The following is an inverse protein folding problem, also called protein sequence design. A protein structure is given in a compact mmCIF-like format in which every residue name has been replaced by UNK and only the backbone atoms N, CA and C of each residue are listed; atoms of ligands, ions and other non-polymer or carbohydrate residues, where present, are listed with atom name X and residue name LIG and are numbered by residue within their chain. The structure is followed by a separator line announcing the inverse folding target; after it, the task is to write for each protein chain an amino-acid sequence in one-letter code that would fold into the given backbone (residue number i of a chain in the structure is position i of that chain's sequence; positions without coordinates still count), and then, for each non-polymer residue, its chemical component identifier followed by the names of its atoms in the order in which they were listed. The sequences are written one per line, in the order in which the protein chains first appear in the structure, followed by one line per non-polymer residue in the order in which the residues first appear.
data_IF_179793664728
#
_entry.id   IF_179793664728
#
_cell.length_a   1.000
_cell.length_b   1.000
_cell.length_c   1.000
_cell.angle_alpha   90.00
_cell.angle_beta   90.00
_cell.angle_gamma   90.00
#
_symmetry.space_group_name_H-M   'P 1'
#
loop_
_entity.id
_entity.type
_entity.pdbx_description
1 polymer ?
#
# COMPACT_ATOMS: atom_id res chain seq x y z
N UNK A 1 33.66 62.84 32.60
CA UNK A 1 35.42 62.06 32.61
C UNK A 1 35.40 61.45 31.77
N UNK A 2 36.58 61.34 31.35
CA UNK A 2 37.93 60.78 30.59
C UNK A 2 38.05 59.14 31.59
N UNK A 3 38.36 58.07 30.51
CA UNK A 3 38.75 57.34 29.62
C UNK A 3 38.71 55.80 30.13
N UNK A 4 39.05 54.90 28.74
CA UNK A 4 40.25 54.82 27.23
C UNK A 4 39.56 53.87 26.49
N UNK A 5 39.73 53.88 25.38
CA UNK A 5 40.69 53.13 24.38
C UNK A 5 40.60 51.79 25.16
N UNK A 6 41.21 50.49 24.08
CA UNK A 6 40.79 50.73 22.72
C UNK A 6 41.53 48.65 22.58
N UNK A 7 40.84 48.07 21.24
CA UNK A 7 40.72 47.62 19.91
C UNK A 7 40.43 46.68 19.06
N UNK A 8 39.96 46.48 18.05
CA UNK A 8 40.12 45.58 16.78
C UNK A 8 40.46 44.13 16.87
N UNK A 9 39.58 43.07 16.16
CA UNK A 9 38.72 43.45 14.82
C UNK A 9 40.11 43.39 13.85
N UNK A 10 39.73 42.37 12.62
CA UNK A 10 39.02 42.25 11.74
C UNK A 10 39.73 41.32 10.41
N UNK A 11 38.88 40.25 10.36
CA UNK A 11 38.87 39.72 8.75
C UNK A 11 39.58 39.30 8.25
N UNK A 12 39.90 38.25 7.15
CA UNK A 12 39.67 37.43 5.57
C UNK A 12 41.31 37.73 5.32
N UNK A 13 40.96 36.06 4.28
CA UNK A 13 41.55 35.96 2.86
C UNK A 13 43.01 36.64 1.99
N UNK A 14 43.45 36.02 1.14
CA UNK A 14 44.01 35.17 0.42
C UNK A 14 44.87 34.44 -0.34
N UNK A 15 44.90 33.03 -1.02
CA UNK A 15 46.01 33.26 -2.08
C UNK A 15 47.32 32.81 -2.09
N UNK A 16 48.00 31.79 -3.07
CA UNK A 16 49.16 31.92 -3.90
C UNK A 16 50.56 31.53 -3.30
N UNK A 17 51.29 31.15 -4.49
CA UNK A 17 52.36 30.03 -4.03
C UNK A 17 53.87 31.04 -4.75
N UNK A 18 54.91 30.85 -4.68
CA UNK A 18 55.60 30.14 -5.90
C UNK A 18 57.01 29.50 -5.42
N UNK A 19 58.10 29.37 -6.49
CA UNK A 19 58.60 27.80 -6.78
C UNK A 19 60.27 27.98 -6.68
N UNK A 20 60.80 26.57 -5.98
CA UNK A 20 62.08 25.79 -6.50
C UNK A 20 63.29 26.13 -6.95
N UNK A 21 64.54 25.24 -7.09
CA UNK A 21 66.06 25.31 -7.42
C UNK A 21 66.84 25.70 -6.44
N UNK A 22 68.21 25.14 -6.31
CA UNK A 22 68.66 23.89 -6.92
C UNK A 22 69.71 23.27 -5.55
N UNK A 23 70.27 22.05 -6.18
CA UNK A 23 71.12 21.28 -7.62
C UNK A 23 72.12 21.24 -7.20
N UNK A 24 73.56 20.63 -6.73
CA UNK A 24 73.73 19.37 -7.57
C UNK A 24 75.56 18.60 -7.53
N UNK A 25 76.42 18.10 -7.95
CA UNK A 25 76.17 16.55 -8.91
C UNK A 25 76.89 15.69 -8.71
N UNK A 26 77.27 15.29 -9.37
CA UNK A 26 77.07 13.77 -10.49
C UNK A 26 77.63 12.90 -10.71
N UNK A 27 77.54 11.77 -11.28
CA UNK A 27 78.06 10.87 -12.32
C UNK A 27 77.35 9.07 -13.15
N UNK A 28 77.35 9.68 -14.49
CA UNK A 28 77.02 8.70 -15.55
C UNK A 28 77.66 7.08 -15.17
N UNK A 29 76.86 5.89 -15.60
CA UNK A 29 76.77 5.84 -17.40
C UNK A 29 75.97 4.62 -18.08
N UNK A 30 75.41 4.72 -18.70
CA UNK A 30 74.99 3.54 -19.78
C UNK A 30 74.99 1.82 -19.84
N UNK A 31 73.57 1.63 -20.58
CA UNK A 31 73.21 -0.20 -20.42
C UNK A 31 74.29 -1.68 -20.79
N UNK A 32 73.76 -2.29 -20.85
CA UNK A 32 73.57 -3.56 -22.02
C UNK A 32 72.62 -4.33 -21.86
N UNK A 33 72.49 -5.35 -22.74
CA UNK A 33 71.18 -6.50 -22.96
C UNK A 33 71.89 -7.50 -22.59
N UNK A 34 71.00 -8.63 -22.18
CA UNK A 34 71.13 -10.17 -22.22
C UNK A 34 70.13 -11.08 -22.68
N UNK A 35 70.08 -12.47 -22.96
CA UNK A 35 68.77 -13.42 -23.42
C UNK A 35 68.59 -13.86 -22.17
N UNK A 36 67.03 -15.14 -22.00
CA UNK A 36 66.87 -16.25 -20.91
C UNK A 36 67.62 -17.39 -21.20
N UNK A 37 67.45 -18.05 -20.18
CA UNK A 37 66.85 -19.35 -20.39
C UNK A 37 65.89 -19.51 -18.97
N UNK A 38 65.40 -20.92 -18.96
CA UNK A 38 64.17 -22.10 -19.49
C UNK A 38 63.08 -22.00 -18.89
N UNK A 39 61.90 -22.66 -19.88
CA UNK A 39 60.58 -22.96 -18.62
C UNK A 39 60.66 -24.01 -18.28
N UNK A 40 59.54 -23.39 -16.92
CA UNK A 40 58.91 -24.81 -16.24
C UNK A 40 57.38 -24.46 -16.53
N UNK A 41 56.33 -25.78 -16.09
CA UNK A 41 55.25 -25.79 -16.93
C UNK A 41 54.21 -24.80 -16.34
N UNK A 42 53.01 -24.25 -17.84
CA UNK A 42 51.74 -23.60 -17.69
C UNK A 42 50.83 -24.81 -16.95
N UNK A 43 50.07 -23.77 -15.89
CA UNK A 43 49.02 -24.48 -15.14
C UNK A 43 47.80 -24.53 -16.95
N UNK A 44 46.64 -25.86 -16.50
CA UNK A 44 45.73 -26.34 -17.26
C UNK A 44 44.75 -25.12 -17.61
N UNK A 45 44.34 -25.23 -19.22
CA UNK A 45 43.63 -24.17 -19.63
C UNK A 45 42.22 -23.97 -19.23
N UNK A 46 41.56 -23.11 -19.62
CA UNK A 46 40.09 -22.59 -18.96
C UNK A 46 39.51 -23.26 -19.98
N UNK A 47 38.85 -24.02 -19.06
CA UNK A 47 38.00 -25.39 -19.90
C UNK A 47 36.36 -24.42 -19.48
N UNK A 48 36.03 -24.04 -20.67
CA UNK A 48 34.32 -23.32 -21.28
C UNK A 48 33.51 -24.39 -20.08
N UNK A 49 33.21 -25.04 -19.24
CA UNK A 49 31.97 -25.99 -18.18
C UNK A 49 31.24 -24.99 -17.89
N UNK A 50 30.28 -24.70 -18.48
CA UNK A 50 28.73 -24.40 -17.78
C UNK A 50 28.71 -23.55 -16.27
N UNK A 51 29.14 -22.46 -16.69
CA UNK A 51 27.69 -21.29 -15.93
C UNK A 51 26.24 -22.00 -15.94
N UNK A 52 26.14 -22.68 -14.37
CA UNK A 52 24.68 -22.60 -14.81
C UNK A 52 24.10 -21.30 -14.14
N UNK A 53 23.32 -20.88 -15.16
CA UNK A 53 22.64 -19.52 -15.33
C UNK A 53 21.41 -19.94 -14.01
N UNK A 54 21.45 -20.14 -12.81
CA UNK A 54 20.33 -20.09 -12.02
C UNK A 54 19.06 -18.82 -12.49
N UNK A 55 17.97 -19.45 -13.61
CA UNK A 55 17.12 -18.92 -14.36
C UNK A 55 16.24 -18.49 -13.19
N UNK A 56 16.18 -16.90 -12.53
CA UNK A 56 15.37 -16.78 -11.46
C UNK A 56 14.21 -17.50 -11.75
N UNK A 57 13.47 -17.25 -12.82
CA UNK A 57 11.82 -17.79 -12.95
C UNK A 57 11.93 -19.14 -12.62
N UNK A 58 12.76 -20.25 -12.41
CA UNK A 58 12.92 -21.56 -12.40
C UNK A 58 12.26 -21.78 -10.26
N UNK A 59 13.00 -20.90 -10.04
CA UNK A 59 12.27 -20.97 -8.43
C UNK A 59 10.78 -21.04 -8.35
N UNK A 60 10.32 -20.10 -9.16
CA UNK A 60 8.80 -19.73 -9.27
C UNK A 60 7.78 -21.46 -9.19
N UNK A 61 8.13 -22.16 -9.33
CA UNK A 61 7.82 -23.35 -9.91
C UNK A 61 7.97 -24.69 -9.64
N UNK A 62 9.20 -25.09 -8.70
CA UNK A 62 9.09 -26.00 -8.06
C UNK A 62 8.97 -26.56 -6.24
N UNK A 63 8.13 -27.03 -5.74
CA UNK A 63 7.59 -26.90 -4.38
C UNK A 63 7.24 -25.93 -3.73
N UNK A 64 6.55 -25.42 -4.19
CA UNK A 64 4.84 -25.07 -3.80
C UNK A 64 3.85 -25.59 -3.77
N UNK A 65 3.31 -26.78 -3.21
CA UNK A 65 2.18 -27.34 -2.68
C UNK A 65 1.07 -26.14 -2.96
N UNK A 66 0.80 -25.73 -3.84
CA UNK A 66 -0.70 -24.87 -3.39
C UNK A 66 -1.96 -25.53 -3.31
N UNK A 67 -2.37 -25.39 -1.73
CA UNK A 67 -3.80 -26.41 -0.96
C UNK A 67 -4.67 -26.17 -2.01
N UNK A 68 -5.11 -27.46 -2.46
CA UNK A 68 -6.00 -27.56 -3.30
C UNK A 68 -7.31 -26.54 -3.13
N UNK A 69 -8.20 -26.22 -4.10
CA UNK A 69 -9.11 -24.76 -3.92
C UNK A 69 -10.30 -24.63 -3.25
N UNK A 70 -9.20 -23.89 -2.33
CA UNK A 70 -10.00 -23.46 -0.64
C UNK A 70 -11.08 -22.31 -1.15
N UNK A 71 -11.40 -22.06 -2.02
CA UNK A 71 -12.39 -20.98 -2.23
C UNK A 71 -13.87 -21.28 -2.18
N UNK A 72 -13.78 -22.34 -2.78
CA UNK A 72 -15.22 -23.06 -1.95
C UNK A 72 -15.38 -23.69 -0.66
N UNK A 73 -14.74 -23.19 0.42
CA UNK A 73 -14.43 -24.09 1.85
C UNK A 73 -15.19 -22.43 2.51
N UNK A 74 -15.41 -21.41 2.09
CA UNK A 74 -16.12 -20.33 2.24
C UNK A 74 -17.33 -19.96 1.90
N UNK A 75 -18.50 -20.63 1.86
CA UNK A 75 -19.48 -20.27 1.25
C UNK A 75 -20.41 -18.81 1.73
N UNK A 76 -20.64 -18.24 1.18
CA UNK A 76 -21.29 -17.05 1.48
C UNK A 76 -19.80 -15.74 1.82
N UNK A 77 -18.50 -16.02 1.58
CA UNK A 77 -17.93 -14.70 1.92
C UNK A 77 -18.03 -13.89 0.99
N UNK A 78 -17.54 -12.67 1.18
CA UNK A 78 -17.68 -11.26 0.29
C UNK A 78 -16.58 -11.00 0.75
N UNK A 79 -15.50 -10.84 -0.79
CA UNK A 79 -14.31 -10.15 -0.81
C UNK A 79 -14.86 -8.37 -0.63
N UNK A 80 -14.11 -7.90 0.45
CA UNK A 80 -14.64 -6.42 0.88
C UNK A 80 -13.24 -5.27 0.44
N UNK A 81 -13.33 -4.80 -0.62
CA UNK A 81 -12.51 -3.61 -0.91
C UNK A 81 -12.65 -2.57 -0.64
N UNK A 82 -12.86 -2.37 0.23
CA UNK A 82 -13.59 -0.77 1.36
C UNK A 82 -12.62 0.18 1.32
N UNK A 83 -12.43 0.98 2.16
CA UNK A 83 -12.27 2.39 2.55
C UNK A 83 -11.15 2.38 3.69
N UNK A 84 -10.18 3.05 4.15
CA UNK A 84 -9.36 2.77 4.95
C UNK A 84 -10.10 3.44 6.62
N UNK A 85 -9.29 4.16 7.53
CA UNK A 85 -9.81 5.03 8.83
C UNK A 85 -9.63 6.77 7.80
N UNK A 86 -8.85 6.73 7.25
CA UNK A 86 -8.10 7.82 6.47
C UNK A 86 -8.69 8.32 4.92
N UNK A 87 -10.15 7.64 5.09
CA UNK A 87 -10.45 7.69 3.82
C UNK A 87 -10.00 7.49 2.56
N UNK A 88 -9.11 6.89 2.35
CA UNK A 88 -7.71 6.73 1.13
C UNK A 88 -8.60 5.11 0.95
N UNK A 89 -8.23 4.43 -0.52
CA UNK A 89 -8.80 3.44 -0.49
C UNK A 89 -7.80 1.92 -0.66
N UNK A 90 -8.16 1.27 -0.41
CA UNK A 90 -7.52 -0.26 0.20
C UNK A 90 -6.96 -0.88 -0.90
N UNK A 91 -5.22 -0.59 -1.02
CA UNK A 91 -4.91 -1.10 -1.96
C UNK A 91 -4.25 -2.30 -1.70
N UNK A 92 -3.84 -2.47 -0.58
CA UNK A 92 -3.01 -3.82 0.41
C UNK A 92 -3.80 -4.97 0.01
N UNK A 93 -3.27 -6.25 -0.43
CA UNK A 93 -3.58 -7.27 -0.81
C UNK A 93 -4.22 -8.44 0.41
N UNK A 94 -3.49 -7.84 1.43
CA UNK A 94 -2.86 -8.95 2.77
C UNK A 94 -4.27 -8.05 3.79
N UNK A 95 -4.26 -6.43 3.54
CA UNK A 95 -5.04 -6.00 4.22
C UNK A 95 -6.63 -6.44 3.88
N UNK A 96 -7.00 -6.24 2.51
CA UNK A 96 -8.00 -6.73 2.07
C UNK A 96 -8.82 -7.89 2.47
N UNK A 97 -7.86 -9.18 2.28
CA UNK A 97 -8.14 -10.32 2.59
C UNK A 97 -8.31 -10.36 3.98
N UNK A 98 -7.65 -9.31 5.29
CA UNK A 98 -7.83 -9.97 6.34
C UNK A 98 -9.07 -8.83 6.98
N UNK A 99 -9.79 -7.91 5.94
CA UNK A 99 -10.58 -7.05 6.29
C UNK A 99 -11.69 -8.01 6.13
N UNK A 100 -12.33 -8.59 4.66
CA UNK A 100 -12.80 -9.45 4.04
C UNK A 100 -13.29 -10.84 4.87
N UNK A 101 -12.47 -11.14 5.48
CA UNK A 101 -12.85 -12.56 6.44
C UNK A 101 -13.43 -11.49 7.69
N UNK A 102 -12.44 -10.85 8.78
CA UNK A 102 -13.00 -10.47 9.92
C UNK A 102 -14.76 -9.62 9.40
N UNK A 103 -15.00 -9.58 8.22
CA UNK A 103 -16.44 -8.57 8.34
C UNK A 103 -17.25 -9.59 8.10
N UNK A 104 -17.15 -10.95 8.09
CA UNK A 104 -17.52 -12.01 7.87
C UNK A 104 -17.92 -13.33 9.10
N UNK A 105 -18.66 -14.37 8.59
CA UNK A 105 -19.11 -14.95 9.95
C UNK A 105 -17.75 -16.09 10.48
N UNK A 106 -16.54 -16.23 9.50
CA UNK A 106 -15.43 -16.69 9.59
C UNK A 106 -14.41 -15.81 10.59
N UNK A 107 -14.83 -14.55 11.06
CA UNK A 107 -13.67 -14.12 12.03
C UNK A 107 -12.07 -13.61 11.31
N UNK A 108 -11.76 -13.47 12.48
CA UNK A 108 -10.17 -13.21 12.20
C UNK A 108 -9.02 -14.19 11.27
N UNK A 109 -8.40 -14.21 10.43
CA UNK A 109 -7.53 -15.06 9.96
C UNK A 109 -6.18 -15.51 11.14
N UNK A 110 -5.91 -16.52 11.26
CA UNK A 110 -4.37 -16.52 12.20
C UNK A 110 -3.36 -16.47 10.71
N UNK A 111 -2.18 -15.88 11.34
CA UNK A 111 -1.01 -15.25 10.45
C UNK A 111 0.09 -15.56 11.37
N UNK A 112 1.00 -16.66 10.46
CA UNK A 112 2.31 -17.23 11.49
C UNK A 112 3.78 -16.34 10.72
N UNK A 113 3.83 -15.58 10.95
CA UNK A 113 5.64 -15.11 10.61
C UNK A 113 6.70 -15.79 11.41
N UNK A 114 7.36 -16.42 10.20
CA UNK A 114 9.11 -17.13 10.63
C UNK A 114 9.72 -16.88 9.25
N UNK A 115 11.18 -17.61 9.97
CA UNK A 115 11.72 -17.24 8.66
C UNK A 115 12.17 -18.83 7.87
N UNK A 116 12.56 -19.00 7.12
CA UNK A 116 13.31 -19.97 6.02
C UNK A 116 14.60 -20.01 5.76
N UNK A 117 15.18 -20.93 6.04
CA UNK A 117 16.63 -20.84 5.34
C UNK A 117 16.75 -21.82 4.35
N UNK A 118 16.93 -20.45 2.87
CA UNK A 118 16.96 -21.17 1.75
C UNK A 118 18.09 -21.63 1.16
N UNK A 119 18.96 -22.76 1.09
CA UNK A 119 20.45 -23.42 0.40
C UNK A 119 20.58 -22.12 -0.63
N UNK A 120 21.84 -22.10 -0.35
CA UNK A 120 22.44 -21.07 -1.26
C UNK A 120 22.26 -19.45 -0.80
N UNK A 121 21.95 -19.08 0.12
CA UNK A 121 21.59 -17.49 0.52
C UNK A 121 22.15 -17.66 2.17
N UNK A 122 22.94 -16.63 1.95
CA UNK A 122 23.77 -16.04 3.29
C UNK A 122 22.44 -15.42 4.09
N UNK A 123 21.40 -15.28 4.14
CA UNK A 123 20.26 -14.34 4.56
C UNK A 123 18.62 -15.53 4.37
N UNK A 124 17.96 -15.60 5.65
CA UNK A 124 16.89 -16.33 5.20
C UNK A 124 15.48 -15.57 4.60
N UNK A 125 14.73 -16.13 4.21
CA UNK A 125 13.81 -15.77 3.47
C UNK A 125 12.82 -15.47 4.29
N UNK A 126 12.02 -14.37 4.60
CA UNK A 126 10.49 -14.23 5.37
C UNK A 126 9.29 -14.79 5.14
N UNK A 127 8.87 -15.69 5.75
CA UNK A 127 7.71 -17.02 5.64
C UNK A 127 6.35 -16.42 6.24
N UNK A 128 5.70 -16.66 5.66
CA UNK A 128 3.87 -16.24 6.10
C UNK A 128 3.03 -16.90 5.70
N UNK A 129 2.37 -17.56 6.67
CA UNK A 129 1.25 -18.70 6.72
C UNK A 129 -0.16 -18.41 7.03
N UNK A 130 -0.56 -18.46 5.99
CA UNK A 130 -2.05 -17.88 6.95
C UNK A 130 -3.29 -18.98 6.79
N UNK A 131 -3.83 -19.12 8.00
CA UNK A 131 -4.78 -20.44 8.18
C UNK A 131 -5.85 -19.67 8.61
N UNK A 132 -7.28 -20.56 8.49
CA UNK A 132 -8.73 -20.14 9.01
C UNK A 132 -9.36 -21.73 9.32
N UNK A 133 -10.32 -21.62 10.29
CA UNK A 133 -10.19 -23.08 11.19
C UNK A 133 -9.56 -24.03 11.22
N UNK A 134 -7.81 -23.57 11.41
CA UNK A 134 -7.24 -24.74 11.54
C UNK A 134 -6.27 -25.13 9.87
N UNK A 135 -7.11 -25.46 9.05
CA UNK A 135 -6.41 -25.20 7.77
C UNK A 135 -5.73 -23.94 7.50
N UNK A 136 -4.27 -24.66 6.69
CA UNK A 136 -3.51 -23.65 5.82
C UNK A 136 -4.18 -23.00 4.68
N UNK A 137 -4.21 -21.70 4.25
CA UNK A 137 -4.90 -21.46 3.17
C UNK A 137 -3.60 -21.05 2.17
N UNK A 138 -2.94 -20.39 2.57
CA UNK A 138 -1.40 -19.88 1.72
C UNK A 138 -0.02 -20.13 2.78
N UNK A 139 1.15 -19.99 2.03
CA UNK A 139 2.16 -20.44 2.34
C UNK A 139 3.29 -19.18 1.09
N UNK A 140 3.17 -18.21 1.97
CA UNK A 140 4.04 -17.02 1.51
C UNK A 140 5.62 -16.83 2.11
N UNK A 141 6.45 -16.35 0.52
CA UNK A 141 8.06 -16.28 0.95
C UNK A 141 7.98 -14.88 0.43
N UNK A 142 9.21 -13.97 0.51
CA UNK A 142 9.27 -12.83 0.43
C UNK A 142 11.40 -12.63 1.11
N UNK A 143 11.54 -11.90 0.60
CA UNK A 143 12.75 -10.76 0.96
C UNK A 143 12.25 -9.90 2.21
N UNK A 144 11.46 -9.60 2.56
CA UNK A 144 10.81 -8.84 3.15
C UNK A 144 9.46 -9.85 3.97
N UNK A 145 8.92 -9.24 5.40
CA UNK A 145 8.01 -9.54 5.91
C UNK A 145 6.79 -9.17 4.75
N UNK A 146 6.86 -7.93 4.30
CA UNK A 146 5.93 -7.29 3.34
C UNK A 146 5.42 -8.34 2.36
N UNK A 147 6.72 -9.03 1.24
CA UNK A 147 6.37 -9.59 0.25
C UNK A 147 5.95 -10.77 0.68
N UNK A 148 6.38 -11.29 1.66
CA UNK A 148 6.02 -12.81 2.41
C UNK A 148 4.19 -12.54 2.69
N UNK A 149 3.48 -11.42 3.47
CA UNK A 149 2.18 -11.33 3.54
C UNK A 149 1.96 -11.14 2.03
N UNK A 150 2.46 -10.37 1.13
CA UNK A 150 1.35 -10.37 -0.12
C UNK A 150 1.51 -11.34 -1.22
N UNK A 151 2.63 -12.20 -0.99
CA UNK A 151 2.45 -13.64 -2.07
C UNK A 151 1.66 -14.40 -1.30
N UNK A 152 1.21 -14.46 -0.18
CA UNK A 152 0.53 -15.42 0.91
C UNK A 152 -0.65 -15.01 0.36
N UNK A 153 -0.95 -13.67 0.88
CA UNK A 153 -2.70 -13.27 0.10
C UNK A 153 -3.21 -13.06 -0.79
N UNK A 154 -2.03 -12.84 -1.81
CA UNK A 154 -2.22 -12.92 -3.63
C UNK A 154 -2.72 -14.52 -3.81
N UNK A 155 -1.90 -15.50 -3.68
CA UNK A 155 -2.36 -17.04 -3.47
C UNK A 155 -4.01 -17.02 -3.02
N UNK A 156 -4.72 -16.89 -1.45
CA UNK A 156 -5.97 -16.89 -0.98
C UNK A 156 -6.37 -16.47 -2.19
N UNK A 157 -6.49 -14.73 -2.44
CA UNK A 157 -7.19 -14.04 -3.29
C UNK A 157 -7.70 -14.59 -4.70
N UNK A 158 -6.41 -15.37 -5.11
CA UNK A 158 -6.71 -15.85 -6.14
C UNK A 158 -7.92 -16.67 -6.16
N UNK A 159 -7.56 -17.31 -5.26
CA UNK A 159 -8.79 -18.98 -5.14
C UNK A 159 -10.25 -17.72 -4.33
N UNK A 160 -10.38 -17.07 -3.87
CA UNK A 160 -11.37 -16.54 -3.41
C UNK A 160 -12.24 -16.18 -4.44
N UNK A 161 -11.83 -15.34 -5.03
CA UNK A 161 -12.43 -14.46 -6.19
C UNK A 161 -12.91 -15.36 -7.16
N UNK A 162 -12.51 -16.26 -7.58
CA UNK A 162 -13.56 -18.16 -8.35
C UNK A 162 -14.70 -17.85 -7.61
N UNK A 163 -14.57 -17.91 -6.18
CA UNK A 163 -16.37 -18.54 -5.70
C UNK A 163 -16.86 -17.38 -4.91
N UNK A 164 -16.52 -16.54 -4.67
CA UNK A 164 -16.85 -15.12 -3.74
C UNK A 164 -17.44 -13.80 -4.73
N UNK A 165 -18.60 -13.40 -4.16
CA UNK A 165 -18.62 -11.66 -4.82
C UNK A 165 -17.78 -11.05 -3.88
N UNK A 166 -17.39 -9.66 -4.75
CA UNK A 166 -16.73 -9.06 -4.37
C UNK A 166 -17.04 -6.96 -4.40
N UNK A 167 -17.56 -6.65 -3.16
CA UNK A 167 -17.63 -5.24 -2.96
C UNK A 167 -16.72 -4.37 -2.75
N UNK A 168 -16.53 -2.99 -3.71
CA UNK A 168 -15.15 -2.84 -4.23
C UNK A 168 -16.20 -0.99 -3.76
N UNK A 169 -15.19 -0.45 -3.45
CA UNK A 169 -15.72 0.72 -2.59
C UNK A 169 -15.23 2.32 -4.04
N UNK A 170 -16.44 2.51 -4.71
CA UNK A 170 -16.22 3.82 -5.37
C UNK A 170 -15.57 5.02 -5.28
N UNK A 171 -13.83 5.45 -6.27
CA UNK A 171 -13.56 6.23 -5.94
C UNK A 171 -14.33 7.82 -6.52
N UNK A 172 -15.19 7.25 -7.20
CA UNK A 172 -16.52 8.31 -7.96
C UNK A 172 -16.94 9.08 -6.09
N UNK A 173 -16.84 8.05 -5.52
CA UNK A 173 -17.57 9.19 -4.05
C UNK A 173 -16.63 9.24 -2.91
N UNK A 174 -15.87 8.76 -2.66
CA UNK A 174 -14.42 8.18 -1.69
C UNK A 174 -13.28 8.84 -2.22
N UNK A 175 -12.85 9.34 -3.33
CA UNK A 175 -12.08 9.91 -3.66
C UNK A 175 -10.76 10.25 -3.24
N UNK A 176 -9.95 8.62 -2.85
CA UNK A 176 -8.48 8.17 -2.14
C UNK A 176 -8.49 9.08 -0.79
N UNK A 177 -9.93 9.61 -0.52
CA UNK A 177 -9.34 10.55 0.82
C UNK A 177 -9.22 12.01 0.87
N UNK A 178 -9.09 12.83 -0.71
CA UNK A 178 -9.20 13.54 -0.90
C UNK A 178 -10.25 14.29 -0.80
N UNK A 179 -10.35 16.18 -0.50
CA UNK A 179 -11.58 16.76 -0.30
C UNK A 179 -12.29 16.76 -1.50
N UNK A 180 -13.67 16.66 -1.63
CA UNK A 180 -14.66 16.87 -2.91
C UNK A 180 -15.76 17.66 -1.57
N UNK A 181 -16.94 17.77 -2.36
CA UNK A 181 -17.43 19.09 -2.79
C UNK A 181 -18.74 19.28 -1.07
N UNK A 182 -18.11 18.61 -0.15
CA UNK A 182 -18.15 18.82 1.59
C UNK A 182 -18.30 20.54 2.02
N UNK A 183 -16.96 21.32 1.44
CA UNK A 183 -16.36 22.13 2.06
C UNK A 183 -17.29 23.54 2.22
N UNK A 184 -17.89 23.61 1.12
CA UNK A 184 -19.06 24.90 0.64
C UNK A 184 -20.13 24.69 0.06
N UNK A 185 -20.52 23.77 -0.18
CA UNK A 185 -21.91 23.68 -1.23
C UNK A 185 -22.08 22.01 -1.08
N UNK A 186 -22.63 21.44 -0.41
CA UNK A 186 -23.07 19.89 -0.44
C UNK A 186 -24.00 19.73 -1.50
N UNK A 187 -23.68 18.72 -2.46
CA UNK A 187 -24.81 18.54 -3.64
C UNK A 187 -26.67 17.53 -2.93
N UNK A 188 -27.64 18.86 -3.65
CA UNK A 188 -28.51 18.62 -3.19
C UNK A 188 -29.36 16.84 -3.12
N UNK A 189 -28.34 16.69 -4.93
CA UNK A 189 -29.13 15.04 -5.22
C UNK A 189 -28.32 14.37 -4.70
N UNK A 190 -27.64 14.24 -3.49
CA UNK A 190 -26.61 13.78 -2.60
C UNK A 190 -27.37 13.49 -1.20
N UNK A 191 -28.34 14.57 -0.86
CA UNK A 191 -28.65 14.39 0.64
C UNK A 191 -29.55 12.92 1.21
N UNK A 192 -29.32 11.71 0.24
CA UNK A 192 -30.05 10.88 0.66
C UNK A 192 -28.48 9.72 1.31
N UNK A 193 -27.49 10.41 0.73
CA UNK A 193 -25.99 9.45 0.91
C UNK A 193 -24.93 10.31 1.92
N UNK A 194 -25.36 11.40 1.68
CA UNK A 194 -24.73 12.09 3.29
C UNK A 194 -25.42 13.28 3.38
N UNK A 195 -24.73 13.80 4.71
CA UNK A 195 -25.26 15.36 5.06
C UNK A 195 -24.19 15.70 5.79
N UNK A 196 -23.70 16.99 5.45
CA UNK A 196 -22.98 18.14 5.76
C UNK A 196 -23.22 18.58 7.00
N UNK A 197 -22.87 18.67 8.06
CA UNK A 197 -23.32 19.14 9.30
C UNK A 197 -22.67 20.40 9.33
N UNK A 198 -22.95 21.63 10.15
CA UNK A 198 -22.01 22.83 10.37
C UNK A 198 -22.14 23.27 11.63
N UNK A 199 -21.06 23.73 12.30
CA UNK A 199 -20.63 23.64 13.79
C UNK A 199 -21.66 25.12 14.35
N UNK A 200 -22.25 25.82 13.55
CA UNK A 200 -23.05 27.00 14.32
C UNK A 200 -24.27 26.20 14.73
N UNK A 201 -25.09 25.19 14.29
CA UNK A 201 -25.95 24.47 14.87
C UNK A 201 -26.28 23.75 15.90
N UNK A 202 -24.92 23.63 16.23
CA UNK A 202 -24.54 23.52 17.78
C UNK A 202 -24.21 25.19 19.23
N UNK A 203 -25.05 24.57 20.01
CA UNK A 203 -24.72 25.63 21.24
C UNK A 203 -23.71 24.78 21.94
N UNK A 204 -23.41 24.04 22.38
CA UNK A 204 -22.09 23.30 22.83
C UNK A 204 -21.78 21.83 22.49
N UNK A 205 -20.70 21.57 23.25
CA UNK A 205 -20.82 19.68 23.07
C UNK A 205 -21.31 18.59 23.12
N UNK A 206 -21.96 19.24 24.25
CA UNK A 206 -23.37 18.25 24.03
C UNK A 206 -24.53 17.59 23.28
N UNK A 207 -24.39 19.29 23.14
CA UNK A 207 -25.80 18.54 21.57
C UNK A 207 -25.53 18.49 20.29
N UNK A 208 -23.62 18.81 20.26
CA UNK A 208 -23.29 17.68 19.18
C UNK A 208 -23.07 15.96 19.64
N UNK A 209 -22.60 15.63 20.64
CA UNK A 209 -23.21 14.20 21.20
C UNK A 209 -24.28 13.81 21.01
N UNK A 210 -25.12 14.59 21.69
CA UNK A 210 -26.89 13.73 21.22
C UNK A 210 -26.90 14.01 20.01
N UNK A 211 -26.67 14.54 19.51
CA UNK A 211 -26.90 14.68 17.35
C UNK A 211 -26.81 13.14 16.36
N UNK A 212 -25.14 12.67 17.73
CA UNK A 212 -25.03 11.56 16.98
C UNK A 212 -25.38 10.40 17.76
N UNK A 213 -25.84 10.39 18.91
CA UNK A 213 -26.76 9.45 19.35
C UNK A 213 -28.19 9.33 18.71
N UNK A 214 -29.22 10.33 18.59
CA UNK A 214 -30.02 10.94 17.58
C UNK A 214 -29.74 9.59 16.18
N UNK A 215 -28.69 10.41 15.65
CA UNK A 215 -28.10 10.06 14.03
C UNK A 215 -27.88 8.15 14.36
N UNK A 216 -27.72 7.81 15.47
CA UNK A 216 -27.09 6.37 16.06
C UNK A 216 -28.45 5.67 16.15
N UNK A 217 -29.77 5.52 16.48
CA UNK A 217 -30.97 4.97 16.74
C UNK A 217 -31.63 5.47 15.06
N UNK A 218 -31.06 6.31 14.25
CA UNK A 218 -31.25 5.59 12.21
C UNK A 218 -31.00 4.33 11.91
N UNK A 219 -31.87 4.26 11.03
CA UNK A 219 -31.68 3.13 10.09
C UNK A 219 -31.71 3.56 9.13
N UNK A 220 -30.28 4.22 8.23
CA UNK A 220 -29.53 5.02 7.23
C UNK A 220 -28.60 4.26 6.42
N UNK A 221 -28.64 4.53 5.03
CA UNK A 221 -27.22 4.38 4.56
C UNK A 221 -26.46 6.13 4.65
N UNK A 222 -27.13 6.70 4.64
CA UNK A 222 -26.40 8.25 5.22
C UNK A 222 -25.15 8.30 6.46
N UNK A 223 -23.79 8.80 5.47
CA UNK A 223 -23.40 9.30 6.58
C UNK A 223 -23.32 10.87 6.78
N UNK A 224 -23.16 11.70 8.20
CA UNK A 224 -22.77 12.71 8.57
C UNK A 224 -21.63 13.01 8.80
N UNK A 225 -21.05 14.23 8.15
CA UNK A 225 -20.14 14.52 8.05
C UNK A 225 -19.36 16.04 8.92
N UNK A 226 -18.58 15.74 9.54
CA UNK A 226 -18.05 17.22 10.55
C UNK A 226 -17.33 17.60 9.60
N UNK A 227 -17.32 19.12 9.60
CA UNK A 227 -16.09 19.76 8.53
C UNK A 227 -14.97 20.18 9.66
N UNK A 228 -14.19 21.26 9.19
CA UNK A 228 -13.41 21.84 9.23
C UNK A 228 -13.61 22.98 10.56
N UNK A 229 -14.98 23.77 10.63
CA UNK A 229 -15.63 24.38 11.33
C UNK A 229 -15.71 24.24 12.90
N UNK A 230 -15.67 22.48 12.72
CA UNK A 230 -15.80 22.20 14.07
C UNK A 230 -14.29 22.01 15.03
N UNK A 231 -13.92 22.26 16.65
CA UNK A 231 -12.63 22.43 16.92
C UNK A 231 -11.61 21.31 16.61
N UNK A 232 -10.20 20.94 17.03
CA UNK A 232 -9.73 19.05 17.34
C UNK A 232 -10.47 18.73 18.45
N UNK A 233 -10.80 19.67 19.50
CA UNK A 233 -11.50 19.16 20.96
C UNK A 233 -12.80 18.16 20.62
N UNK A 234 -13.52 19.11 19.46
CA UNK A 234 -14.76 18.29 19.42
C UNK A 234 -14.71 17.59 17.97
N UNK A 235 -13.86 17.61 17.46
CA UNK A 235 -13.60 16.29 16.37
C UNK A 235 -13.15 14.98 17.46
N UNK A 236 -11.89 15.16 18.01
CA UNK A 236 -11.69 13.83 19.40
C UNK A 236 -12.79 13.98 20.21
N UNK A 237 -14.06 14.52 20.48
CA UNK A 237 -14.95 14.15 21.49
C UNK A 237 -16.12 13.29 20.52
N UNK A 238 -16.30 13.65 19.32
CA UNK A 238 -17.15 13.07 18.64
C UNK A 238 -16.54 11.58 18.20
N UNK A 239 -15.19 11.43 18.13
CA UNK A 239 -14.16 10.50 17.33
C UNK A 239 -14.28 9.15 19.08
N UNK A 240 -14.09 10.05 19.67
CA UNK A 240 -14.08 8.83 21.33
C UNK A 240 -15.27 8.70 21.48
N UNK A 241 -16.85 9.41 21.01
CA UNK A 241 -17.93 9.05 21.42
C UNK A 241 -18.66 7.74 20.19
N UNK A 242 -18.16 7.83 19.76
CA UNK A 242 -18.45 6.63 17.89
C UNK A 242 -17.84 5.69 18.62
N UNK A 243 -16.38 5.86 19.42
CA UNK A 243 -16.26 4.18 19.58
C UNK A 243 -17.01 3.66 20.75
N UNK A 244 -17.37 4.57 21.99
CA UNK A 244 -17.96 3.93 22.70
C UNK A 244 -18.90 3.34 22.37
N UNK A 245 -20.29 4.31 21.24
CA UNK A 245 -21.60 3.80 20.71
C UNK A 245 -21.22 2.70 19.69
N UNK A 246 -19.79 2.34 19.36
CA UNK A 246 -19.51 1.57 18.15
C UNK A 246 -19.93 2.24 16.82
N UNK A 247 -20.34 3.07 16.50
CA UNK A 247 -20.70 3.48 15.35
C UNK A 247 -19.17 3.75 14.71
N UNK A 248 -18.99 3.73 13.30
CA UNK A 248 -18.01 3.96 12.13
C UNK A 248 -17.72 5.22 12.13
N UNK A 249 -16.64 5.57 11.92
CA UNK A 249 -16.60 6.81 11.16
C UNK A 249 -14.55 6.57 10.43
N UNK A 250 -14.53 7.74 9.36
CA UNK A 250 -13.65 7.56 8.78
C UNK A 250 -13.50 9.34 8.57
N UNK A 251 -11.73 9.77 8.74
CA UNK A 251 -11.16 11.15 8.79
C UNK A 251 -11.11 11.04 7.21
N UNK A 252 -11.36 12.58 6.63
CA UNK A 252 -10.96 13.15 5.58
C UNK A 252 -10.14 14.34 5.47
N UNK A 253 -8.79 14.21 4.61
CA UNK A 253 -7.47 14.83 4.87
C UNK A 253 -8.11 15.94 3.63
N UNK A 254 -8.55 17.14 3.89
CA UNK A 254 -8.42 18.16 2.82
C UNK A 254 -7.29 19.04 2.88
N UNK A 255 -7.02 19.38 1.80
CA UNK A 255 -5.90 20.51 1.58
C UNK A 255 -6.84 21.72 0.93
N UNK A 256 -6.64 22.61 1.26
CA UNK A 256 -7.53 24.07 0.43
C UNK A 256 -6.42 25.55 0.71
N UNK A 257 -6.31 25.75 -0.66
CA UNK A 257 -5.98 27.16 -0.67
C UNK A 257 -5.92 28.36 0.69
N UNK A 258 -4.99 28.79 1.56
CA UNK A 258 -5.63 29.69 1.98
C UNK A 258 -5.81 29.13 3.73
N UNK A 259 -6.46 27.86 3.66
CA UNK A 259 -6.58 27.36 5.38
C UNK A 259 -5.25 26.31 5.84
N UNK A 260 -4.71 25.51 4.69
CA UNK A 260 -3.54 24.22 4.45
C UNK A 260 -3.93 23.22 4.96
N UNK A 261 -3.89 22.27 5.54
CA UNK A 261 -4.10 20.92 5.68
C UNK A 261 -5.66 20.42 7.03
N UNK A 262 -6.34 20.52 6.78
CA UNK A 262 -7.62 20.32 7.73
C UNK A 262 -8.38 18.61 7.76
N UNK A 263 -8.90 18.70 8.35
CA UNK A 263 -9.67 17.21 8.37
C UNK A 263 -10.96 17.03 8.96
N UNK A 264 -11.83 16.49 7.93
CA UNK A 264 -13.19 16.90 8.43
C UNK A 264 -13.32 14.93 8.91
N UNK A 265 -14.24 14.83 9.81
CA UNK A 265 -15.25 13.56 10.14
C UNK A 265 -16.28 13.20 9.52
N UNK A 266 -16.45 11.58 8.95
CA UNK A 266 -17.56 11.65 8.37
C UNK A 266 -17.46 9.88 9.35
N UNK A 267 -19.28 10.44 9.77
CA UNK A 267 -19.91 9.10 10.71
C UNK A 267 -20.63 8.66 9.89
N UNK A 268 -20.74 6.90 10.25
CA UNK A 268 -21.55 6.02 9.37
C UNK A 268 -22.37 4.91 9.71
N UNK A 269 -22.89 3.92 9.93
CA UNK A 269 -23.39 2.95 9.99
C UNK A 269 -22.96 1.71 9.35
N UNK A 270 -22.00 0.74 10.05
CA UNK A 270 -21.52 -0.16 9.12
C UNK A 270 -22.72 -1.30 9.24
N UNK A 271 -23.03 -1.24 7.86
CA UNK A 271 -23.96 -2.63 7.38
C UNK A 271 -22.99 -3.69 7.24
N UNK A 272 -23.61 -5.32 7.20
CA UNK A 272 -22.73 -6.31 7.00
C UNK A 272 -22.77 -6.79 5.45
N UNK A 273 -21.46 -7.02 4.96
CA UNK A 273 -21.47 -7.00 3.43
C UNK A 273 -22.66 -7.98 3.14
N UNK A 274 -23.36 -9.05 3.57
CA UNK A 274 -24.02 -9.72 3.48
C UNK A 274 -25.10 -8.59 2.60
N UNK A 275 -25.70 -7.70 3.80
CA UNK A 275 -26.96 -6.79 3.37
C UNK A 275 -26.68 -5.92 2.34
N UNK A 276 -25.32 -5.47 2.21
CA UNK A 276 -25.22 -4.11 0.68
C UNK A 276 -24.93 -4.93 -0.19
N UNK A 277 -24.38 -6.67 -0.36
CA UNK A 277 -24.50 -7.32 -1.30
C UNK A 277 -26.36 -7.40 -1.72
N UNK A 278 -26.95 -8.06 -0.95
CA UNK A 278 -28.23 -7.83 -1.63
C UNK A 278 -28.94 -6.61 -1.91
N UNK A 279 -28.67 -5.44 -1.23
CA UNK A 279 -28.85 -3.74 -1.70
C UNK A 279 -28.56 -3.92 -2.68
N UNK A 280 -27.08 -4.09 -3.58
CA UNK A 280 -26.67 -3.96 -4.70
C UNK A 280 -27.31 -4.95 -5.40
N UNK A 281 -27.39 -6.02 -5.91
CA UNK A 281 -28.24 -6.95 -6.31
C UNK A 281 -29.32 -5.81 -6.70
N UNK A 282 -29.99 -5.97 -6.01
CA UNK A 282 -31.99 -5.32 -6.29
C UNK A 282 -31.12 -3.73 -6.94
N UNK A 283 -29.83 -3.15 -6.68
CA UNK A 283 -29.73 -1.66 -7.50
C UNK A 283 -29.17 -2.02 -8.76
N UNK A 284 -28.93 -3.54 -9.43
CA UNK A 284 -29.23 -3.91 -10.72
C UNK A 284 -27.08 -3.63 -10.61
N UNK A 285 -26.06 -3.89 -9.89
CA UNK A 285 -24.80 -4.15 -9.14
C UNK A 285 -24.25 -2.74 -8.79
N UNK A 286 -24.97 -1.75 -8.71
CA UNK A 286 -23.87 -0.48 -8.00
C UNK A 286 -24.81 0.77 -7.20
N UNK A 287 -23.91 1.33 -6.07
CA UNK A 287 -24.55 2.40 -6.25
C UNK A 287 -23.87 3.50 -5.77
N UNK A 288 -24.40 4.64 -5.70
CA UNK A 288 -22.91 5.95 -5.14
C UNK A 288 -22.03 5.59 -4.20
N UNK A 289 -21.68 4.71 -3.95
CA UNK A 289 -20.82 3.99 -2.63
C UNK A 289 -19.76 3.27 -3.06
N UNK A 290 -21.14 1.88 -3.84
CA UNK A 290 -20.05 0.69 -4.48
C UNK A 290 -20.59 0.41 -5.46
N UNK A 291 -19.42 -0.78 -5.89
CA UNK A 291 -20.11 -1.44 -6.75
C UNK A 291 -19.75 -3.19 -6.09
N UNK A 292 -20.91 -4.20 -7.11
CA UNK A 292 -21.02 -4.90 -6.70
C UNK A 292 -19.88 -6.29 -8.12
N UNK A 293 -18.99 -6.96 -7.86
CA UNK A 293 -18.69 -7.83 -8.47
C UNK A 293 -18.87 -8.71 -8.85
N UNK A 294 -18.92 -9.98 -9.16
CA UNK A 294 -19.72 -11.64 -9.20
C UNK A 294 -18.56 -12.02 -9.88
N UNK A 295 -18.36 -13.73 -9.13
CA UNK A 295 -16.97 -14.47 -8.51
C UNK A 295 -16.81 -14.55 -10.88
N UNK A 296 -15.27 -14.47 -10.17
CA UNK A 296 -14.67 -14.98 -11.46
C UNK A 296 -14.34 -12.83 -11.99
N UNK A 297 -14.96 -11.87 -11.74
CA UNK A 297 -14.80 -10.77 -12.51
C UNK A 297 -13.89 -10.51 -12.21
N UNK A 298 -13.87 -8.82 -13.26
CA UNK A 298 -12.44 -7.92 -13.34
C UNK A 298 -12.21 -6.89 -11.98
N UNK A 299 -11.09 -6.91 -11.62
CA UNK A 299 -10.98 -5.48 -10.37
C UNK A 299 -9.88 -4.69 -10.85
N UNK A 300 -10.80 -3.71 -11.16
CA UNK A 300 -10.18 -2.59 -11.76
C UNK A 300 -9.76 -1.34 -10.12
N UNK A 301 -8.35 -1.34 -10.42
CA UNK A 301 -8.37 0.08 -10.20
C UNK A 301 -8.77 1.52 -10.72
N UNK A 302 -9.80 2.55 -10.17
CA UNK A 302 -10.80 2.60 -10.94
C UNK A 302 -9.96 4.38 -11.29
N UNK A 303 -8.62 4.00 -11.23
CA UNK A 303 -7.60 5.39 -11.66
C UNK A 303 -7.70 5.61 -13.26
N UNK A 304 -6.83 4.29 -13.34
CA UNK A 304 -5.41 3.70 -14.58
C UNK A 304 -6.26 2.41 -15.47
N UNK A 305 -7.35 2.00 -14.67
CA UNK A 305 -8.61 1.05 -15.07
C UNK A 305 -7.42 -0.50 -15.13
N UNK A 306 -6.17 -0.35 -14.59
CA UNK A 306 -5.24 -1.27 -14.46
C UNK A 306 -5.71 -2.64 -13.52
N UNK A 307 -5.32 -3.70 -13.89
CA UNK A 307 -5.86 -4.73 -12.97
C UNK A 307 -5.28 -5.15 -12.34
N UNK A 308 -6.25 -4.90 -10.58
CA UNK A 308 -4.90 -5.33 -9.36
C UNK A 308 -4.83 -6.43 -9.33
N UNK A 309 -4.92 -7.65 -9.48
CA UNK A 309 -3.83 -8.61 -9.59
C UNK A 309 -4.49 -9.21 -11.32
N UNK A 310 -3.73 -9.11 -11.64
CA UNK A 310 -2.87 -9.46 -12.81
C UNK A 310 -2.93 -10.89 -13.86
N UNK A 311 -3.83 -11.78 -13.05
CA UNK A 311 -4.53 -13.18 -13.29
C UNK A 311 -6.17 -13.09 -13.07
N UNK A 312 -6.58 -11.91 -13.80
CA UNK A 312 -8.09 -12.23 -14.18
C UNK A 312 -8.28 -13.25 -15.43
N UNK A 313 -8.01 -14.30 -15.21
CA UNK A 313 -8.36 -15.52 -15.60
C UNK A 313 -8.89 -15.97 -17.29
N UNK A 314 -7.65 -15.71 -17.80
CA UNK A 314 -7.70 -16.77 -19.11
C UNK A 314 -7.21 -18.21 -18.18
N UNK A 315 -7.75 -19.02 -18.56
CA UNK A 315 -6.80 -20.35 -18.74
C UNK A 315 -5.99 -20.39 -19.74
N UNK A 316 -4.29 -20.52 -18.91
CA UNK A 316 -3.17 -19.75 -19.66
C UNK A 316 -3.32 -20.39 -21.50
N UNK A 317 -3.24 -19.10 -22.10
CA UNK A 317 -2.40 -18.93 -23.60
C UNK A 317 -3.00 -17.85 -24.31
N UNK A 318 -1.43 -17.42 -24.63
CA UNK A 318 -1.36 -15.99 -25.10
C UNK A 318 -0.14 -15.06 -23.91
N UNK A 319 0.75 -14.96 -24.26
CA UNK A 319 1.46 -13.92 -25.54
C UNK A 319 0.53 -12.98 -25.44
N UNK A 320 1.96 -11.60 -25.17
CA UNK A 320 3.29 -11.47 -25.77
C UNK A 320 4.03 -11.02 -24.70
N UNK A 321 5.50 -10.91 -25.01
CA UNK A 321 6.48 -10.72 -24.42
C UNK A 321 6.63 -9.45 -25.40
N UNK A 322 6.23 -8.17 -24.97
CA UNK A 322 6.80 -6.97 -25.46
C UNK A 322 8.23 -7.17 -25.02
N UNK A 323 9.57 -7.16 -26.21
CA UNK A 323 10.84 -6.78 -25.80
C UNK A 323 11.04 -5.31 -26.89
N UNK A 324 10.85 -3.86 -25.99
CA UNK A 324 11.14 -2.45 -26.54
C UNK A 324 13.16 -3.01 -26.85
N UNK A 325 13.30 -3.28 -28.16
CA UNK A 325 14.60 -2.85 -29.02
C UNK A 325 14.86 -1.44 -28.95
N UNK A 326 15.56 -1.06 -27.71
CA UNK A 326 16.47 0.26 -28.33
C UNK A 326 17.37 0.42 -28.94
N UNK A 327 16.78 0.67 -30.38
CA UNK A 327 17.71 0.70 -31.47
C UNK A 327 18.45 1.75 -32.06
N UNK A 328 19.82 1.70 -31.89
CA UNK A 328 21.11 2.78 -31.80
C UNK A 328 21.45 2.25 -33.38
N UNK A 329 21.03 3.76 -34.35
CA UNK A 329 21.42 4.20 -35.50
C UNK A 329 20.44 5.49 -35.01
N UNK A 330 21.41 6.07 -36.05
CA UNK A 330 22.46 6.97 -36.10
C UNK A 330 23.04 8.38 -36.32
#
# INVERSE_FOLDING_TARGET
MEERARSSSLFHLSESIPEIIAEKPPAKKVAEKRKLPPKEPTPPEEDEGNKIQINLKKFKKDKVEYPEDTGGDFPGLILWIGIRKNSMWQKNLFCIMIESFKMSKYGDLIVEESEESVWGRKEPFKKCVIKANRKVLAVGLGESKTEAKNSAAMQVLRQLRKHCYTIQAKLSYFKDGKATPYDFNPDPDKAHVYCVVRRNAFIDRAAIIKYIDDFSQKVCDEEIIFGDDFTFDEREAILSHCRQIRLMYRLIKCQSMGKGLHTHVAVYHQKPPPVIKAALMEAGGEDDKYRLIPPGGKITYQVDEKDMWPETLEDGKGGETVVENIGLAT
#
